data_IF_441060111077
#
_entry.id   IF_441060111077
#
_cell.length_a   1.000
_cell.length_b   1.000
_cell.length_c   1.000
_cell.angle_alpha   90.00
_cell.angle_beta   90.00
_cell.angle_gamma   90.00
#
_symmetry.space_group_name_H-M   'P 1'
#
loop_
_entity.id
_entity.type
_entity.pdbx_description
1 polymer ?
#
# COMPACT_ATOMS: atom_id res chain seq x y z
N UNK A 1 47.93 19.65 67.59
CA UNK A 1 48.77 18.10 67.96
C UNK A 1 48.23 17.53 66.91
N UNK A 2 49.20 16.56 66.79
CA UNK A 2 48.76 15.59 66.09
C UNK A 2 47.44 14.49 65.83
N UNK A 3 47.65 13.47 64.72
CA UNK A 3 46.73 12.61 64.90
C UNK A 3 46.38 12.03 63.45
N UNK A 4 47.13 11.44 62.73
CA UNK A 4 46.81 10.80 61.47
C UNK A 4 46.15 9.35 62.15
N UNK A 5 45.48 8.74 61.83
CA UNK A 5 45.61 7.05 61.01
C UNK A 5 44.00 7.13 60.22
N UNK A 6 44.93 6.64 58.91
CA UNK A 6 44.41 5.20 57.93
C UNK A 6 43.25 4.73 58.06
N UNK A 7 42.01 3.81 58.04
CA UNK A 7 41.62 3.01 57.84
C UNK A 7 40.62 2.80 56.74
N UNK A 8 40.22 2.62 55.65
CA UNK A 8 39.12 1.72 54.60
C UNK A 8 38.17 2.52 54.54
N UNK A 9 37.36 2.40 53.23
CA UNK A 9 35.78 2.72 53.25
C UNK A 9 35.59 1.51 53.02
N UNK A 10 34.28 1.66 53.21
CA UNK A 10 32.72 1.19 53.17
C UNK A 10 32.55 -0.22 52.34
N UNK A 11 32.18 -1.36 53.24
CA UNK A 11 30.66 -2.39 53.06
C UNK A 11 29.94 -1.94 52.72
N UNK A 12 28.74 -2.11 51.46
CA UNK A 12 27.64 -2.08 51.16
C UNK A 12 26.33 -0.92 52.01
N UNK A 13 26.69 0.00 50.75
CA UNK A 13 25.01 0.08 50.23
C UNK A 13 24.54 0.36 48.83
N UNK A 14 23.99 -0.38 48.08
CA UNK A 14 22.64 0.15 48.14
C UNK A 14 22.29 0.67 46.67
N UNK A 15 22.44 0.55 45.18
CA UNK A 15 21.11 0.91 44.41
C UNK A 15 20.91 -0.04 43.66
N UNK A 16 19.57 0.00 43.31
CA UNK A 16 18.57 -0.92 42.80
C UNK A 16 18.61 -0.82 40.86
N UNK A 17 18.05 -1.36 40.10
CA UNK A 17 17.81 -1.08 38.84
C UNK A 17 18.17 -0.44 37.48
N UNK A 18 18.97 -0.78 36.78
CA UNK A 18 19.09 -0.14 35.28
C UNK A 18 18.85 -1.82 34.41
N UNK A 19 18.11 -1.73 33.67
CA UNK A 19 17.63 -2.57 32.26
C UNK A 19 18.94 -2.52 31.74
N UNK A 20 19.58 -3.27 31.43
CA UNK A 20 21.18 -3.65 30.80
C UNK A 20 20.82 -4.36 29.32
N UNK A 21 20.42 -3.41 27.84
CA UNK A 21 20.39 -4.24 26.66
C UNK A 21 21.46 -5.47 26.59
N UNK A 22 20.48 -6.16 25.99
CA UNK A 22 21.31 -7.11 25.80
C UNK A 22 21.25 -7.27 24.29
N UNK A 23 22.02 -6.56 24.07
CA UNK A 23 22.61 -6.26 22.80
C UNK A 23 23.64 -7.20 22.20
N UNK A 24 23.55 -8.10 21.26
CA UNK A 24 24.56 -9.04 20.39
C UNK A 24 25.64 -9.55 21.17
N UNK A 25 24.87 -10.87 21.68
CA UNK A 25 25.65 -11.73 22.39
C UNK A 25 25.83 -12.84 21.11
N UNK A 26 26.75 -12.92 20.52
CA UNK A 26 27.20 -13.65 19.49
C UNK A 26 26.51 -14.79 18.77
N UNK A 27 26.19 -14.47 17.39
CA UNK A 27 25.33 -15.08 17.18
C UNK A 27 26.09 -16.35 15.90
N UNK A 28 25.88 -17.67 15.73
CA UNK A 28 26.38 -18.86 15.17
C UNK A 28 27.84 -18.97 15.89
N UNK A 29 27.57 -19.54 16.93
CA UNK A 29 28.33 -20.47 17.88
C UNK A 29 27.97 -21.88 17.55
N UNK A 30 29.22 -22.96 17.48
CA UNK A 30 28.71 -23.97 17.81
C UNK A 30 27.72 -24.82 18.49
N UNK A 31 27.13 -24.56 19.74
CA UNK A 31 25.73 -24.23 20.57
C UNK A 31 24.48 -24.04 19.35
N UNK A 32 24.48 -23.38 18.83
CA UNK A 32 23.47 -22.57 17.72
C UNK A 32 23.40 -23.55 16.81
N UNK A 33 24.56 -24.57 16.17
CA UNK A 33 24.05 -25.23 15.17
C UNK A 33 23.19 -26.88 15.67
N UNK A 34 23.84 -26.96 16.93
CA UNK A 34 23.54 -27.88 17.90
C UNK A 34 21.89 -27.66 18.42
N UNK A 35 21.46 -26.38 18.40
CA UNK A 35 20.41 -26.17 18.46
C UNK A 35 19.17 -26.43 17.15
N UNK A 36 19.78 -25.88 16.12
CA UNK A 36 19.16 -26.02 14.82
C UNK A 36 18.94 -27.20 14.42
N UNK A 37 20.11 -28.15 15.13
CA UNK A 37 19.81 -30.13 15.01
C UNK A 37 18.68 -30.49 15.59
N UNK A 38 18.50 -30.11 16.93
CA UNK A 38 17.54 -30.30 18.16
C UNK A 38 16.15 -29.65 17.58
N UNK A 39 16.07 -28.52 17.14
CA UNK A 39 15.00 -27.86 15.97
C UNK A 39 13.88 -28.41 15.47
N UNK A 40 15.38 -28.99 14.46
CA UNK A 40 14.63 -29.78 13.13
C UNK A 40 14.31 -31.50 13.33
N UNK A 41 14.72 -31.84 14.29
CA UNK A 41 14.13 -33.33 15.30
C UNK A 41 13.08 -33.07 15.85
N UNK A 42 12.45 -31.82 16.50
CA UNK A 42 11.58 -31.69 16.93
C UNK A 42 10.44 -30.79 16.06
N UNK A 43 11.18 -30.11 15.03
CA UNK A 43 9.72 -29.87 14.00
C UNK A 43 9.10 -31.16 13.56
N UNK A 44 9.90 -31.99 12.71
CA UNK A 44 9.76 -33.31 12.40
C UNK A 44 8.99 -34.52 13.26
N UNK A 45 9.41 -34.29 14.53
CA UNK A 45 8.21 -35.06 15.65
C UNK A 45 6.93 -34.45 15.95
N UNK A 46 6.71 -33.34 15.45
CA UNK A 46 5.42 -32.43 15.11
C UNK A 46 4.23 -32.63 14.31
N UNK A 47 5.30 -32.53 12.81
CA UNK A 47 5.01 -32.87 11.81
C UNK A 47 4.28 -34.17 11.81
N UNK A 48 5.47 -34.89 12.12
CA UNK A 48 4.38 -36.87 12.12
C UNK A 48 3.62 -37.26 13.34
N UNK A 49 3.21 -35.94 14.44
CA UNK A 49 1.89 -35.97 15.28
C UNK A 49 0.56 -34.83 14.43
N UNK A 50 0.80 -34.89 13.14
CA UNK A 50 -0.26 -34.40 12.41
C UNK A 50 -0.74 -33.19 12.95
N UNK A 51 0.10 -32.17 12.97
CA UNK A 51 -0.12 -30.96 13.84
C UNK A 51 -0.64 -30.10 12.48
N UNK A 52 -1.24 -29.06 12.66
CA UNK A 52 -1.28 -28.23 11.42
C UNK A 52 -0.28 -27.54 10.84
N UNK A 53 0.07 -27.78 9.73
CA UNK A 53 0.89 -27.11 9.04
C UNK A 53 1.29 -25.51 9.34
N UNK A 54 -0.24 -24.47 9.40
CA UNK A 54 0.21 -23.28 9.48
C UNK A 54 0.70 -23.32 11.54
N UNK A 55 0.76 -23.71 11.85
CA UNK A 55 0.89 -23.66 13.23
C UNK A 55 2.38 -24.24 13.46
N UNK A 56 2.96 -25.26 12.69
CA UNK A 56 4.36 -25.61 12.31
C UNK A 56 4.86 -24.72 11.87
N UNK A 57 4.42 -23.93 10.26
CA UNK A 57 5.08 -23.06 9.82
C UNK A 57 5.33 -21.46 11.15
N UNK A 58 4.08 -21.33 11.68
CA UNK A 58 4.33 -20.25 12.99
C UNK A 58 5.60 -20.76 13.87
N UNK A 59 5.74 -21.79 14.20
CA UNK A 59 6.59 -22.14 15.21
C UNK A 59 7.91 -21.96 14.06
N UNK A 60 7.99 -22.35 13.13
CA UNK A 60 9.49 -21.98 12.37
C UNK A 60 9.86 -20.77 12.19
N UNK A 61 9.06 -19.84 11.83
CA UNK A 61 8.83 -18.19 11.84
C UNK A 61 9.46 -18.03 12.93
N UNK A 62 8.86 -17.94 14.14
CA UNK A 62 9.46 -17.55 15.39
C UNK A 62 10.89 -18.18 15.64
N UNK A 63 10.98 -19.36 15.79
CA UNK A 63 12.02 -19.86 15.49
C UNK A 63 13.60 -19.02 14.81
N UNK A 64 13.10 -18.41 13.44
CA UNK A 64 13.77 -18.38 12.60
C UNK A 64 14.22 -17.08 13.10
N UNK A 65 13.37 -15.74 13.32
CA UNK A 65 12.99 -14.51 13.58
C UNK A 65 13.78 -14.11 15.06
N UNK A 66 13.92 -15.27 16.09
CA UNK A 66 15.42 -15.51 17.37
C UNK A 66 16.36 -15.40 16.69
N UNK A 67 16.95 -15.66 15.75
CA UNK A 67 18.26 -16.13 15.00
C UNK A 67 18.55 -15.05 14.03
N UNK A 68 17.51 -14.83 13.18
CA UNK A 68 17.84 -14.09 11.82
C UNK A 68 16.75 -12.58 12.04
N UNK A 69 17.53 -11.95 12.58
CA UNK A 69 16.29 -10.42 13.68
C UNK A 69 15.94 -10.01 11.62
N UNK A 70 16.42 -10.10 10.45
CA UNK A 70 16.11 -9.52 9.24
C UNK A 70 14.87 -10.03 9.14
N UNK A 71 14.26 -11.55 9.45
CA UNK A 71 13.15 -11.98 9.47
C UNK A 71 11.84 -11.68 10.56
N UNK A 72 12.14 -10.91 11.42
CA UNK A 72 11.49 -10.22 12.46
C UNK A 72 10.58 -8.81 11.48
N UNK A 73 9.27 -8.70 12.26
CA UNK A 73 8.27 -7.57 11.48
C UNK A 73 8.29 -6.53 11.42
N UNK A 74 9.09 -6.33 12.69
CA UNK A 74 9.17 -4.65 13.47
C UNK A 74 10.48 -4.36 13.46
N UNK A 75 11.56 -4.69 12.67
CA UNK A 75 12.91 -3.56 12.64
C UNK A 75 12.15 -2.57 12.38
N UNK A 76 12.90 -1.67 13.37
CA UNK A 76 12.74 0.04 13.18
C UNK A 76 13.90 0.14 11.75
N UNK A 77 13.60 0.46 10.76
CA UNK A 77 14.50 1.63 9.72
C UNK A 77 15.25 2.18 10.12
N UNK A 78 16.36 1.77 10.91
CA UNK A 78 17.65 2.96 11.34
C UNK A 78 18.17 2.75 9.18
N UNK A 79 17.31 3.35 8.67
CA UNK A 79 17.97 2.77 6.97
C UNK A 79 19.16 2.90 6.68
N UNK A 80 19.58 1.82 5.84
CA UNK A 80 20.97 1.77 4.86
C UNK A 80 22.08 1.03 5.65
N UNK A 81 22.55 1.65 7.13
CA UNK A 81 23.77 1.83 7.69
C UNK A 81 23.83 0.83 8.66
N UNK A 82 22.59 0.48 8.74
CA UNK A 82 22.84 -1.30 10.11
C UNK A 82 23.39 -2.49 9.46
N UNK A 83 23.44 -2.38 8.15
CA UNK A 83 24.05 -3.37 7.09
C UNK A 83 25.46 -3.72 7.56
N UNK A 84 26.31 -2.94 8.08
CA UNK A 84 27.85 -2.36 8.32
C UNK A 84 27.98 -2.26 9.56
N UNK A 85 26.98 -2.21 10.28
CA UNK A 85 27.39 -2.00 11.97
C UNK A 85 27.89 -3.34 12.49
N UNK A 86 29.43 -3.13 12.93
CA UNK A 86 30.00 -3.53 13.66
C UNK A 86 29.71 -4.98 13.83
N UNK A 87 30.87 -5.87 13.25
CA UNK A 87 31.49 -7.41 13.76
C UNK A 87 32.73 -7.32 14.91
N UNK A 88 32.37 -7.13 15.65
CA UNK A 88 33.09 -7.02 16.96
C UNK A 88 32.66 -7.84 18.03
N UNK A 89 32.87 -8.72 17.10
CA UNK A 89 32.85 -10.63 18.31
C UNK A 89 33.60 -11.66 17.69
N UNK A 90 34.61 -11.91 18.48
CA UNK A 90 35.14 -13.32 18.45
C UNK A 90 36.05 -13.67 17.23
N UNK A 91 37.49 -14.66 17.32
CA UNK A 91 38.31 -14.82 16.44
C UNK A 91 37.45 -15.59 14.73
N UNK A 92 36.10 -15.20 14.84
CA UNK A 92 35.39 -16.15 13.62
C UNK A 92 35.96 -15.87 12.08
N UNK A 93 36.48 -16.22 11.18
CA UNK A 93 36.50 -15.59 9.65
C UNK A 93 34.92 -15.32 9.49
N UNK A 94 35.02 -13.74 9.32
CA UNK A 94 33.88 -13.67 8.13
C UNK A 94 33.20 -14.41 7.48
N UNK A 95 33.88 -14.97 6.39
CA UNK A 95 33.93 -16.04 5.78
C UNK A 95 33.11 -17.34 6.56
N UNK A 96 33.19 -17.78 7.38
CA UNK A 96 32.88 -19.01 8.66
C UNK A 96 31.41 -18.37 8.66
N UNK A 97 30.94 -17.25 9.39
CA UNK A 97 30.20 -16.90 9.85
C UNK A 97 28.64 -16.80 8.62
N UNK A 98 29.26 -15.96 7.54
CA UNK A 98 28.51 -16.13 6.53
C UNK A 98 28.43 -17.67 6.05
N UNK A 99 28.68 -18.49 5.57
CA UNK A 99 28.62 -20.16 5.86
C UNK A 99 27.87 -20.62 6.51
N UNK A 100 28.04 -20.23 7.55
CA UNK A 100 26.96 -20.59 8.86
C UNK A 100 25.61 -20.08 8.43
N UNK A 101 25.42 -18.99 8.18
CA UNK A 101 24.13 -17.73 7.89
C UNK A 101 23.73 -18.45 6.40
N UNK A 102 24.14 -18.73 5.82
CA UNK A 102 23.59 -19.75 4.23
C UNK A 102 23.38 -21.08 4.68
N UNK A 103 24.11 -21.87 5.41
CA UNK A 103 23.51 -23.25 5.89
C UNK A 103 22.10 -23.24 6.67
N UNK A 104 22.13 -22.34 7.93
CA UNK A 104 20.93 -21.92 8.55
C UNK A 104 19.16 -21.41 8.13
N UNK A 105 19.73 -20.71 6.72
CA UNK A 105 18.54 -19.99 5.67
C UNK A 105 17.88 -21.30 4.87
N UNK A 106 19.29 -22.46 4.52
CA UNK A 106 18.83 -23.94 3.31
C UNK A 106 18.21 -24.65 4.35
N UNK A 107 18.70 -24.02 5.43
CA UNK A 107 18.34 -25.40 6.62
C UNK A 107 16.76 -25.21 6.79
N UNK A 108 16.30 -23.74 7.35
CA UNK A 108 15.12 -23.39 7.25
C UNK A 108 14.10 -23.50 6.42
N UNK A 109 14.53 -23.55 4.49
CA UNK A 109 13.75 -23.73 3.69
C UNK A 109 13.12 -25.55 3.67
N UNK A 110 14.40 -26.31 4.16
CA UNK A 110 13.81 -27.73 3.78
C UNK A 110 13.03 -28.26 4.69
N UNK A 111 12.79 -27.38 6.08
CA UNK A 111 11.97 -27.43 7.01
C UNK A 111 10.66 -27.39 7.03
N UNK A 112 10.47 -26.15 5.98
CA UNK A 112 9.02 -25.56 5.92
C UNK A 112 8.25 -26.57 5.50
N UNK A 113 6.69 -26.05 5.79
CA UNK A 113 5.62 -27.06 5.43
C UNK A 113 5.44 -26.70 3.91
N UNK A 114 4.79 -28.03 3.39
CA UNK A 114 4.70 -27.46 1.65
C UNK A 114 3.75 -27.10 1.14
N UNK A 115 2.64 -27.19 2.26
CA UNK A 115 0.98 -26.70 1.90
C UNK A 115 1.35 -25.07 1.64
N UNK A 116 0.28 -24.43 1.02
CA UNK A 116 -0.26 -23.21 0.72
C UNK A 116 -0.92 -22.35 1.96
N UNK A 117 -0.37 -21.28 1.99
CA UNK A 117 -0.59 -20.41 3.11
C UNK A 117 -0.08 -20.98 4.67
N UNK A 118 0.12 -21.86 4.69
CA UNK A 118 1.22 -22.45 5.97
C UNK A 118 2.53 -21.33 6.53
N UNK A 119 2.75 -20.77 5.75
CA UNK A 119 3.56 -19.24 6.07
C UNK A 119 3.79 -18.58 5.71
N UNK A 120 2.84 -16.88 6.41
CA UNK A 120 3.16 -15.81 6.21
C UNK A 120 3.82 -15.10 4.30
N UNK A 121 3.30 -14.54 3.42
CA UNK A 121 4.06 -14.27 2.19
C UNK A 121 5.26 -13.59 2.76
N UNK A 122 5.31 -12.16 3.05
CA UNK A 122 5.61 -11.38 3.68
C UNK A 122 6.95 -12.01 4.76
N UNK A 123 6.94 -13.19 5.25
CA UNK A 123 7.89 -13.91 5.77
C UNK A 123 8.75 -14.35 4.89
N UNK A 124 7.95 -15.17 3.87
CA UNK A 124 8.91 -15.80 3.11
C UNK A 124 9.23 -14.70 1.79
N UNK A 125 9.30 -13.75 1.58
CA UNK A 125 9.95 -12.44 1.05
C UNK A 125 10.97 -11.70 1.64
N UNK A 126 10.93 -11.84 3.19
CA UNK A 126 12.26 -11.59 3.91
C UNK A 126 12.70 -12.95 3.81
N UNK A 127 12.49 -14.09 3.59
CA UNK A 127 14.06 -15.79 4.18
C UNK A 127 14.23 -15.63 2.13
N UNK A 128 13.16 -15.03 1.15
CA UNK A 128 13.98 -14.85 -0.22
C UNK A 128 14.77 -14.04 -0.40
N UNK A 129 14.97 -12.38 0.17
CA UNK A 129 15.48 -11.67 0.37
C UNK A 129 16.91 -11.76 1.08
N UNK A 130 16.71 -12.34 2.11
CA UNK A 130 17.99 -13.04 3.24
C UNK A 130 18.72 -14.15 2.13
N UNK A 131 17.87 -15.44 1.60
CA UNK A 131 18.67 -16.23 0.70
C UNK A 131 19.32 -15.74 -0.77
N UNK A 132 18.84 -15.05 -1.15
CA UNK A 132 19.57 -14.18 -2.13
C UNK A 132 20.94 -13.46 -1.92
N UNK A 133 21.17 -12.55 -0.56
CA UNK A 133 21.90 -11.92 0.23
C UNK A 133 23.13 -12.85 0.20
N UNK A 134 22.29 -14.17 0.99
CA UNK A 134 23.95 -15.04 1.27
C UNK A 134 23.98 -16.24 0.26
N UNK A 135 23.46 -16.14 -0.83
CA UNK A 135 24.27 -16.91 -2.32
C UNK A 135 23.51 -18.02 -1.71
N UNK A 136 22.48 -18.67 -1.60
CA UNK A 136 22.15 -19.54 -0.86
C UNK A 136 21.93 -20.78 -2.31
N UNK A 137 22.04 -21.84 -2.38
CA UNK A 137 21.35 -22.87 -3.81
C UNK A 137 20.03 -22.55 -3.73
N UNK A 138 20.89 -22.76 -5.64
CA UNK A 138 19.23 -22.39 -6.83
C UNK A 138 18.21 -23.12 -6.66
N UNK A 139 18.09 -24.26 -5.83
CA UNK A 139 16.78 -25.05 -5.57
C UNK A 139 16.22 -24.10 -4.42
N UNK A 140 16.47 -23.79 -3.16
CA UNK A 140 15.93 -23.18 -2.27
C UNK A 140 15.71 -22.34 -2.19
N UNK A 141 15.94 -21.16 -3.43
CA UNK A 141 15.62 -19.95 -3.79
C UNK A 141 14.47 -20.36 -4.83
N UNK A 142 14.94 -21.01 -5.79
CA UNK A 142 13.47 -21.58 -6.29
C UNK A 142 12.07 -22.50 -5.82
N UNK A 143 12.44 -23.11 -4.90
CA UNK A 143 11.53 -23.27 -3.66
C UNK A 143 10.78 -21.76 -3.18
N UNK A 144 11.77 -21.33 -2.59
CA UNK A 144 10.86 -19.92 -2.31
C UNK A 144 9.71 -18.88 -2.97
N UNK A 145 10.33 -18.93 -4.31
CA UNK A 145 10.08 -18.25 -5.09
C UNK A 145 8.62 -18.94 -5.87
N UNK A 146 8.84 -20.19 -5.69
CA UNK A 146 7.42 -20.72 -6.13
C UNK A 146 6.29 -20.71 -4.97
N UNK A 147 6.52 -20.50 -3.44
CA UNK A 147 5.60 -20.70 -2.51
C UNK A 147 5.13 -19.24 -2.60
N UNK A 148 6.08 -18.12 -2.75
CA UNK A 148 5.55 -16.73 -2.87
C UNK A 148 4.57 -16.36 -3.79
N UNK A 149 4.73 -17.11 -5.06
CA UNK A 149 4.28 -17.11 -6.00
C UNK A 149 2.42 -17.23 -6.33
N UNK A 150 2.67 -18.63 -5.06
CA UNK A 150 0.92 -18.83 -5.07
C UNK A 150 0.25 -17.76 -3.95
N UNK A 151 0.97 -17.10 -3.30
CA UNK A 151 0.02 -16.33 -2.50
C UNK A 151 0.89 -14.48 -2.20
N UNK A 152 1.28 -13.77 -3.87
CA UNK A 152 1.71 -12.70 -3.75
C UNK A 152 0.54 -11.73 -3.54
N UNK A 153 -0.95 -11.98 -3.58
CA UNK A 153 -1.54 -11.36 -3.19
C UNK A 153 -1.60 -10.79 -1.56
N UNK A 154 -0.73 -12.08 -0.68
CA UNK A 154 -0.73 -11.39 0.58
C UNK A 154 0.03 -10.40 0.80
N UNK A 155 1.40 -10.27 -0.22
CA UNK A 155 2.64 -9.62 -0.08
C UNK A 155 2.29 -8.06 -0.08
N UNK A 156 2.98 -7.45 1.41
CA UNK A 156 3.11 -6.08 1.41
C UNK A 156 4.53 -5.55 0.05
N UNK A 157 4.12 -4.30 -0.21
CA UNK A 157 5.47 -3.40 -1.06
C UNK A 157 6.59 -2.97 -0.74
N UNK A 158 6.89 -3.00 0.78
CA UNK A 158 8.09 -2.90 1.69
C UNK A 158 8.80 -4.64 1.47
N UNK A 159 7.96 -5.44 1.25
CA UNK A 159 9.04 -7.12 1.63
C UNK A 159 9.00 -7.40 0.12
N UNK A 160 8.09 -7.01 -0.96
CA UNK A 160 8.05 -7.31 -2.31
C UNK A 160 9.59 -6.34 -2.61
N UNK A 161 10.39 -5.62 -2.19
CA UNK A 161 11.59 -4.89 -2.73
C UNK A 161 12.37 -5.27 -1.89
N UNK A 162 12.95 -6.50 -3.22
CA UNK A 162 14.21 -7.22 -2.65
C UNK A 162 15.01 -6.09 -3.44
N UNK A 163 16.18 -6.08 -3.05
CA UNK A 163 17.42 -5.73 -3.76
C UNK A 163 18.32 -6.54 -4.57
N UNK A 164 19.19 -5.98 -5.42
CA UNK A 164 19.74 -7.22 -6.31
C UNK A 164 20.68 -7.10 -5.66
N UNK A 165 21.58 -8.51 -5.40
CA UNK A 165 22.57 -8.65 -4.75
C UNK A 165 23.94 -9.11 -5.96
N UNK A 166 23.76 -9.06 -6.94
CA UNK A 166 24.15 -9.38 -8.60
C UNK A 166 25.55 -8.34 -8.69
N UNK A 167 26.72 -8.66 -8.52
CA UNK A 167 27.59 -7.61 -9.26
C UNK A 167 27.55 -7.08 -10.76
N UNK A 168 26.81 -7.65 -11.57
CA UNK A 168 26.70 -7.75 -12.69
C UNK A 168 25.55 -7.07 -13.33
N UNK A 169 24.44 -6.41 -11.94
CA UNK A 169 23.01 -5.97 -12.13
C UNK A 169 23.09 -4.18 -11.66
N UNK A 170 22.99 -3.59 -13.11
CA UNK A 170 22.74 -2.28 -12.65
C UNK A 170 21.65 -1.57 -11.79
N UNK A 171 20.43 -2.39 -11.56
CA UNK A 171 19.25 -1.56 -10.77
C UNK A 171 19.82 -2.13 -9.36
N UNK A 172 19.15 -1.27 -8.58
CA UNK A 172 19.09 -1.27 -7.08
C UNK A 172 18.50 -2.60 -6.36
N UNK A 173 17.04 -2.77 -7.45
CA UNK A 173 15.73 -3.49 -7.09
C UNK A 173 16.42 -5.04 -7.69
N UNK A 174 16.10 -6.07 -7.43
CA UNK A 174 16.12 -7.41 -8.69
C UNK A 174 14.46 -7.68 -9.57
N UNK A 175 14.39 -6.40 -10.51
CA UNK A 175 13.27 -6.72 -11.20
C UNK A 175 13.25 -8.04 -11.87
N UNK A 176 14.11 -8.59 -11.91
CA UNK A 176 14.16 -9.79 -12.86
C UNK A 176 13.14 -11.00 -11.62
N UNK A 177 13.79 -11.10 -10.60
CA UNK A 177 13.12 -11.84 -9.62
C UNK A 177 11.20 -11.77 -9.67
N UNK A 178 11.19 -10.45 -9.79
CA UNK A 178 9.72 -9.89 -9.50
C UNK A 178 8.37 -10.28 -10.86
N UNK A 179 9.59 -10.12 -11.61
CA UNK A 179 9.31 -10.74 -13.51
C UNK A 179 8.75 -11.97 -13.03
N UNK A 180 9.75 -12.80 -12.35
CA UNK A 180 9.65 -14.45 -12.29
C UNK A 180 8.94 -14.70 -11.38
N UNK A 181 8.51 -13.75 -10.62
CA UNK A 181 7.54 -14.35 -8.92
C UNK A 181 5.53 -13.73 -9.91
N UNK A 182 5.79 -12.53 -10.59
CA UNK A 182 4.62 -12.63 -11.30
C UNK A 182 4.01 -13.50 -12.35
N UNK A 183 4.87 -13.78 -13.18
CA UNK A 183 4.76 -15.01 -14.03
C UNK A 183 4.21 -15.79 -13.92
N UNK A 184 5.05 -16.97 -12.28
CA UNK A 184 4.59 -17.95 -11.78
C UNK A 184 3.33 -17.52 -11.76
N UNK A 185 2.63 -16.06 -10.56
CA UNK A 185 1.77 -16.14 -10.27
C UNK A 185 0.51 -16.13 -10.91
N UNK A 186 0.43 -15.54 -12.33
CA UNK A 186 -0.47 -15.38 -13.26
C UNK A 186 -0.17 -16.62 -14.10
N UNK A 187 0.20 -17.38 -14.09
CA UNK A 187 0.26 -18.86 -14.82
C UNK A 187 -0.39 -19.62 -13.77
N UNK A 188 -0.30 -19.85 -12.52
CA UNK A 188 -1.22 -20.73 -11.74
C UNK A 188 -2.45 -20.16 -11.73
N UNK A 189 -2.60 -18.83 -11.71
CA UNK A 189 -3.96 -18.40 -11.91
C UNK A 189 -4.83 -18.70 -12.69
N UNK A 190 -4.54 -18.90 -14.25
CA UNK A 190 -4.99 -19.81 -15.35
C UNK A 190 -4.98 -21.06 -15.28
N UNK A 191 -4.32 -21.75 -15.12
CA UNK A 191 -4.33 -22.96 -14.85
C UNK A 191 -5.16 -23.59 -14.11
N UNK A 192 -5.36 -22.86 -12.94
CA UNK A 192 -5.87 -23.35 -11.58
C UNK A 192 -7.67 -23.75 -11.35
N UNK A 193 -8.50 -23.35 -13.00
CA UNK A 193 -9.99 -23.62 -12.79
C UNK A 193 -10.76 -22.83 -11.79
N UNK A 194 -10.08 -21.93 -10.73
CA UNK A 194 -10.93 -21.20 -10.04
C UNK A 194 -11.01 -19.48 -10.28
N UNK A 195 -11.76 -19.54 -11.27
CA UNK A 195 -12.14 -18.32 -11.69
C UNK A 195 -12.87 -17.50 -10.91
N UNK A 196 -13.38 -17.15 -9.83
CA UNK A 196 -14.01 -16.28 -8.62
C UNK A 196 -13.15 -16.05 -7.75
N UNK A 197 -12.29 -16.90 -7.14
CA UNK A 197 -11.59 -16.04 -6.29
C UNK A 197 -10.46 -15.55 -7.17
N UNK A 198 -9.72 -16.48 -8.19
CA UNK A 198 -8.69 -15.48 -9.19
C UNK A 198 -8.59 -14.16 -9.35
N UNK A 199 -10.24 -13.37 -9.38
CA UNK A 199 -10.18 -12.03 -9.86
C UNK A 199 -9.82 -10.99 -8.98
N UNK A 200 -10.22 -11.45 -7.54
CA UNK A 200 -9.46 -10.41 -6.92
C UNK A 200 -7.96 -10.60 -6.21
N UNK A 201 -7.31 -11.84 -5.99
CA UNK A 201 -5.90 -12.09 -5.94
C UNK A 201 -5.41 -11.13 -7.01
N UNK A 202 -5.96 -11.46 -8.21
CA UNK A 202 -5.03 -10.76 -9.79
C UNK A 202 -5.17 -9.08 -9.66
N UNK A 203 -6.10 -8.91 -9.12
CA UNK A 203 -6.49 -7.14 -8.57
C UNK A 203 -5.49 -6.85 -7.83
N UNK A 204 -5.17 -7.69 -6.86
CA UNK A 204 -4.19 -7.01 -5.72
C UNK A 204 -2.83 -7.23 -6.37
N UNK A 205 -2.82 -8.13 -6.54
CA UNK A 205 -0.97 -8.03 -7.58
C UNK A 205 -1.12 -7.02 -8.61
N UNK A 206 -2.29 -6.73 -9.29
CA UNK A 206 -1.71 -5.55 -10.44
C UNK A 206 -1.78 -4.13 -9.42
N UNK A 207 -2.48 -4.03 -8.41
CA UNK A 207 -2.18 -2.78 -7.49
C UNK A 207 -0.98 -2.64 -7.05
N UNK A 208 -0.16 -3.84 -6.66
CA UNK A 208 0.95 -4.42 -5.87
C UNK A 208 2.56 -4.04 -6.94
N UNK A 209 2.16 -4.77 -8.17
CA UNK A 209 3.16 -4.17 -9.15
C UNK A 209 3.41 -3.04 -9.83
N UNK A 210 1.61 -2.02 -9.59
CA UNK A 210 2.30 -0.57 -10.57
C UNK A 210 2.24 -0.16 -9.41
N UNK A 211 2.69 -0.43 -8.15
CA UNK A 211 3.43 0.46 -7.04
C UNK A 211 4.94 0.28 -6.74
N UNK A 212 5.09 -1.24 -7.13
CA UNK A 212 6.69 -1.59 -7.15
C UNK A 212 7.06 -0.73 -8.15
N UNK A 213 6.67 -1.12 -9.30
CA UNK A 213 7.22 0.08 -10.80
C UNK A 213 7.16 1.42 -11.03
N UNK A 214 5.90 2.12 -9.58
CA UNK A 214 6.79 3.49 -9.39
C UNK A 214 7.94 3.55 -8.16
N UNK A 215 7.92 2.79 -7.86
CA UNK A 215 9.42 2.54 -6.98
C UNK A 215 10.45 3.00 -7.63
N UNK A 216 11.02 1.70 -8.54
CA UNK A 216 11.57 1.07 -9.56
C UNK A 216 11.86 2.10 -10.14
N UNK A 217 10.63 2.87 -10.40
CA UNK A 217 10.66 3.39 -11.95
C UNK A 217 11.77 5.02 -11.53
N UNK A 218 12.32 5.37 -10.25
CA UNK A 218 13.09 6.40 -9.28
C UNK A 218 14.59 5.73 -10.26
N UNK A 219 14.73 4.55 -10.10
CA UNK A 219 16.25 3.61 -10.72
C UNK A 219 16.38 4.15 -12.07
N UNK A 220 17.37 4.91 -12.05
CA UNK A 220 18.14 5.14 -13.49
C UNK A 220 18.34 3.99 -14.54
N UNK A 221 18.92 3.44 -13.72
CA UNK A 221 19.32 1.89 -14.58
C UNK A 221 18.69 1.26 -15.09
N UNK A 222 16.88 1.41 -14.69
CA UNK A 222 15.87 0.75 -14.86
C UNK A 222 15.95 1.02 -16.33
N UNK A 223 16.03 -0.23 -17.21
CA UNK A 223 15.57 -0.11 -18.49
C UNK A 223 14.08 0.07 -19.09
N UNK A 224 13.88 0.59 -20.07
CA UNK A 224 12.29 0.53 -21.00
C UNK A 224 11.86 -0.77 -20.75
N UNK A 225 12.75 -1.93 -21.40
CA UNK A 225 12.87 -2.99 -21.46
C UNK A 225 12.19 -4.07 -20.79
N UNK A 226 12.82 -3.88 -19.49
CA UNK A 226 12.35 -3.88 -17.79
C UNK A 226 10.81 -3.50 -17.61
N UNK A 227 10.96 -2.23 -17.51
CA UNK A 227 9.42 -1.64 -16.78
C UNK A 227 8.21 -2.10 -18.09
N UNK A 228 8.14 -2.51 -19.04
CA UNK A 228 7.45 -2.78 -19.67
C UNK A 228 7.02 -4.11 -19.80
N UNK A 229 8.14 -5.33 -19.54
CA UNK A 229 8.13 -6.49 -19.25
C UNK A 229 7.33 -6.82 -18.39
N UNK A 230 7.67 -6.44 -17.25
CA UNK A 230 6.92 -6.30 -16.05
C UNK A 230 5.49 -6.01 -15.64
N UNK A 231 5.29 -4.82 -16.55
CA UNK A 231 3.94 -3.83 -16.80
C UNK A 231 3.00 -5.25 -17.68
N UNK A 232 3.66 -5.41 -18.44
CA UNK A 232 2.81 -6.51 -19.73
C UNK A 232 2.78 -7.61 -18.84
N UNK A 233 3.14 -8.50 -18.23
CA UNK A 233 2.90 -9.58 -17.26
C UNK A 233 1.36 -9.94 -16.56
N UNK A 234 0.56 -8.93 -16.56
CA UNK A 234 -0.47 -8.79 -15.72
C UNK A 234 -1.25 -8.62 -17.50
N UNK A 235 -2.83 -9.37 -17.21
CA UNK A 235 -3.80 -8.74 -18.45
C UNK A 235 -4.31 -8.15 -18.29
N UNK A 236 -5.20 -7.15 -19.63
CA UNK A 236 -5.57 -6.10 -19.35
C UNK A 236 -6.75 -5.76 -18.20
N UNK A 237 -7.34 -6.96 -17.59
CA UNK A 237 -8.34 -7.00 -16.84
C UNK A 237 -8.35 -6.68 -15.87
N UNK A 238 -7.09 -7.52 -15.43
CA UNK A 238 -6.69 -7.07 -14.10
C UNK A 238 -6.14 -6.13 -13.08
N UNK A 239 -6.68 -4.71 -14.13
CA UNK A 239 -6.48 -3.32 -13.69
C UNK A 239 -7.58 -2.91 -13.78
N UNK A 240 -8.94 -2.58 -12.87
CA UNK A 240 -9.64 -1.77 -12.73
C UNK A 240 -9.70 -0.28 -13.35
N UNK A 241 -8.64 0.26 -12.98
CA UNK A 241 -7.60 1.75 -12.84
C UNK A 241 -6.63 1.36 -13.14
N UNK A 242 -5.97 2.49 -14.34
CA UNK A 242 -4.28 2.64 -14.80
C UNK A 242 -3.84 3.36 -14.13
N UNK A 243 -4.71 4.00 -12.95
CA UNK A 243 -4.07 5.49 -12.20
C UNK A 243 -2.74 5.07 -11.34
N UNK A 244 -2.49 3.92 -11.07
CA UNK A 244 -1.05 3.46 -10.45
C UNK A 244 -0.02 2.96 -11.33
N UNK A 245 -0.74 2.68 -12.68
CA UNK A 245 0.59 2.48 -13.55
C UNK A 245 0.78 4.08 -14.69
N UNK A 246 0.11 4.82 -14.62
CA UNK A 246 -0.01 5.93 -15.20
C UNK A 246 0.92 6.82 -14.37
N UNK A 247 1.58 6.50 -12.70
CA UNK A 247 2.10 7.49 -11.75
C UNK A 247 3.54 6.67 -11.80
N UNK A 248 3.47 5.32 -12.32
CA UNK A 248 4.61 4.52 -12.57
C UNK A 248 5.17 5.30 -14.07
N UNK A 249 4.89 5.05 -15.07
CA UNK A 249 4.86 5.60 -16.27
C UNK A 249 5.55 7.24 -15.97
N UNK A 250 4.83 8.24 -15.34
CA UNK A 250 4.60 9.70 -14.77
C UNK A 250 6.14 9.58 -14.32
N UNK A 251 6.94 8.99 -13.31
CA UNK A 251 7.81 8.99 -12.18
C UNK A 251 9.07 8.33 -13.07
N UNK A 252 8.93 6.81 -14.14
CA UNK A 252 9.91 6.68 -15.05
C UNK A 252 10.10 7.94 -16.13
N UNK A 253 9.54 8.67 -16.54
CA UNK A 253 9.81 9.86 -17.21
C UNK A 253 10.06 10.92 -17.05
N UNK A 254 10.11 10.86 -15.21
CA UNK A 254 10.80 12.43 -14.46
C UNK A 254 12.28 11.63 -14.09
N UNK A 255 12.39 10.84 -13.98
CA UNK A 255 14.14 9.90 -13.66
C UNK A 255 14.95 9.77 -14.64
N UNK A 256 14.10 9.44 -16.07
CA UNK A 256 14.72 9.10 -17.59
C UNK A 256 14.46 10.65 -18.37
N UNK A 257 15.14 11.49 -18.40
CA UNK A 257 14.37 12.65 -19.27
C UNK A 257 15.28 12.47 -20.59
N UNK A 258 16.22 11.61 -21.26
CA UNK A 258 17.07 11.40 -22.07
C UNK A 258 16.23 10.16 -22.84
N UNK A 259 15.20 9.78 -22.34
CA UNK A 259 14.37 9.04 -22.47
C UNK A 259 13.91 9.05 -24.26
N UNK A 260 14.43 8.46 -25.20
CA UNK A 260 13.58 8.57 -26.89
C UNK A 260 11.97 9.04 -26.61
N UNK A 261 12.11 9.56 -28.18
CA UNK A 261 10.34 9.49 -28.07
C UNK A 261 9.34 8.57 -28.57
N UNK A 262 10.23 7.59 -29.14
CA UNK A 262 10.01 6.20 -29.63
C UNK A 262 9.48 5.38 -27.96
N UNK A 263 10.72 5.60 -27.05
CA UNK A 263 10.53 4.86 -25.89
C UNK A 263 9.44 5.47 -24.79
N UNK A 264 8.82 6.81 -24.69
CA UNK A 264 8.30 7.67 -24.38
C UNK A 264 6.85 7.37 -25.07
N UNK A 265 6.49 6.69 -26.22
CA UNK A 265 5.52 6.37 -27.11
C UNK A 265 5.09 5.01 -26.61
N UNK A 266 6.33 4.10 -26.39
CA UNK A 266 5.69 2.65 -25.88
C UNK A 266 5.68 2.74 -24.22
N UNK A 267 5.87 3.30 -23.53
CA UNK A 267 5.68 3.77 -21.95
C UNK A 267 4.20 3.80 -22.06
N UNK A 268 4.09 5.08 -22.62
CA UNK A 268 2.55 5.65 -22.83
C UNK A 268 1.15 4.58 -22.80
N UNK A 269 2.00 3.80 -24.14
CA UNK A 269 1.25 3.25 -24.88
C UNK A 269 0.48 1.46 -23.91
N UNK A 270 1.20 1.48 -22.78
CA UNK A 270 0.81 0.55 -21.76
C UNK A 270 -0.64 0.88 -21.02
N UNK A 271 -0.44 1.99 -20.73
CA UNK A 271 -2.03 2.55 -20.27
C UNK A 271 -3.10 2.68 -20.94
N UNK A 272 -4.56 2.04 -20.64
CA UNK A 272 -5.53 2.22 -21.05
C UNK A 272 -6.15 3.89 -20.85
N UNK A 273 -5.99 4.88 -21.69
CA UNK A 273 -6.37 6.29 -20.83
C UNK A 273 -8.14 6.41 -20.43
N UNK A 274 -9.03 5.39 -21.05
CA UNK A 274 -10.42 5.13 -20.48
C UNK A 274 -10.70 4.59 -19.24
N UNK A 275 -9.28 4.32 -18.48
CA UNK A 275 -9.37 3.58 -17.55
C UNK A 275 -9.07 4.31 -16.63
N UNK A 276 -8.33 5.69 -16.95
CA UNK A 276 -7.77 6.80 -15.58
C UNK A 276 -9.25 7.37 -15.23
N UNK A 277 -8.83 7.69 -13.67
CA UNK A 277 -9.72 8.57 -12.80
C UNK A 277 -9.55 10.03 -13.49
N UNK A 278 -10.57 10.81 -13.19
CA UNK A 278 -11.01 12.11 -13.56
C UNK A 278 -9.30 13.09 -12.99
N UNK A 279 -8.89 12.83 -11.90
CA UNK A 279 -7.89 13.40 -11.01
C UNK A 279 -6.42 13.08 -12.15
N UNK A 280 -6.33 11.57 -12.34
CA UNK A 280 -5.76 11.12 -13.22
C UNK A 280 -5.14 11.77 -14.49
N UNK A 281 -6.16 12.16 -15.16
CA UNK A 281 -6.80 12.29 -16.55
C UNK A 281 -6.27 13.85 -16.84
N UNK A 282 -6.79 14.57 -15.30
CA UNK A 282 -6.30 16.19 -15.41
C UNK A 282 -4.35 16.02 -15.37
N UNK A 283 -4.17 15.66 -14.13
CA UNK A 283 -3.12 15.32 -14.35
C UNK A 283 -1.92 14.94 -15.85
N UNK A 284 -2.39 13.75 -16.25
CA UNK A 284 -2.05 13.55 -17.52
C UNK A 284 -2.21 14.40 -18.67
N UNK A 285 -3.36 14.86 -19.16
CA UNK A 285 -3.47 16.07 -19.81
C UNK A 285 -2.35 17.39 -19.63
N UNK A 286 -1.92 17.99 -18.63
CA UNK A 286 -1.11 18.73 -18.12
C UNK A 286 0.28 18.69 -17.67
N UNK A 287 0.55 16.82 -18.69
CA UNK A 287 1.80 16.48 -18.09
C UNK A 287 3.02 16.59 -19.78
N UNK A 288 3.96 17.57 -19.51
CA UNK A 288 4.62 18.13 -20.64
C UNK A 288 5.48 17.02 -21.43
N UNK A 289 5.84 16.01 -20.72
CA UNK A 289 6.72 14.68 -20.91
C UNK A 289 5.78 13.47 -21.37
N UNK A 290 4.72 13.51 -21.48
CA UNK A 290 4.11 12.92 -22.38
C UNK A 290 3.80 12.74 -23.89
N UNK A 291 3.81 11.95 -24.91
CA UNK A 291 3.71 12.95 -26.26
C UNK A 291 2.50 13.20 -26.16
N UNK A 292 2.11 14.03 -27.49
CA UNK A 292 1.21 14.65 -27.29
C UNK A 292 -0.26 13.97 -28.06
N UNK A 293 0.33 13.09 -28.62
CA UNK A 293 -1.12 11.83 -29.12
C UNK A 293 -1.49 10.86 -27.93
N UNK A 294 -0.48 10.84 -26.99
CA UNK A 294 -1.17 10.49 -25.70
C UNK A 294 -1.74 11.68 -25.02
N UNK A 295 -1.86 12.87 -25.01
CA UNK A 295 -2.41 13.62 -24.20
C UNK A 295 -3.81 13.73 -24.84
N UNK A 296 -3.84 14.01 -25.90
CA UNK A 296 -5.32 13.70 -27.13
C UNK A 296 -6.00 12.64 -26.66
N UNK A 297 -5.30 11.42 -26.29
CA UNK A 297 -6.32 10.39 -25.86
C UNK A 297 -6.61 10.33 -25.13
N UNK A 298 -6.06 11.06 -23.84
CA UNK A 298 -6.71 11.12 -22.53
C UNK A 298 -8.10 12.41 -22.86
N UNK A 299 -7.51 13.56 -23.24
CA UNK A 299 -9.14 14.47 -23.51
C UNK A 299 -9.91 13.55 -24.14
N UNK A 300 -9.61 12.56 -25.37
CA UNK A 300 -10.51 12.37 -25.81
C UNK A 300 -11.34 11.28 -24.85
N UNK A 301 -11.22 10.80 -24.11
CA UNK A 301 -11.33 9.78 -23.18
C UNK A 301 -11.89 10.58 -22.16
N UNK A 302 -11.81 11.66 -21.26
CA UNK A 302 -12.75 12.46 -20.55
C UNK A 302 -13.70 13.10 -21.39
N UNK A 303 -13.61 13.54 -22.83
CA UNK A 303 -14.80 14.02 -23.43
C UNK A 303 -15.66 12.90 -23.77
N UNK A 304 -15.68 11.43 -24.06
CA UNK A 304 -16.24 10.67 -24.26
C UNK A 304 -16.52 10.07 -22.87
N UNK A 305 -16.24 10.23 -21.86
CA UNK A 305 -17.18 10.33 -20.37
C UNK A 305 -18.10 11.33 -20.25
N UNK A 306 -17.91 12.12 -20.32
CA UNK A 306 -18.37 13.25 -20.15
C UNK A 306 -19.62 13.21 -20.70
N UNK A 307 -19.64 13.28 -22.47
CA UNK A 307 -21.26 13.33 -23.28
C UNK A 307 -21.90 11.87 -23.11
N UNK A 308 -21.41 10.77 -22.59
CA UNK A 308 -22.45 9.45 -22.19
C UNK A 308 -22.98 10.47 -20.69
N UNK A 309 -22.52 10.63 -19.84
CA UNK A 309 -23.68 11.75 -18.89
C UNK A 309 -24.31 12.91 -19.40
N UNK A 310 -24.40 13.50 -20.28
CA UNK A 310 -25.24 14.21 -21.57
C UNK A 310 -26.17 13.70 -21.66
N UNK A 311 -25.76 12.65 -22.42
CA UNK A 311 -26.48 11.71 -23.31
C UNK A 311 -27.90 10.58 -22.09
N UNK A 312 -27.23 10.73 -20.72
CA UNK A 312 -28.05 10.32 -20.22
C UNK A 312 -28.89 11.24 -19.42
N UNK A 313 -28.62 12.93 -19.05
CA UNK A 313 -29.41 13.39 -18.55
C UNK A 313 -29.94 14.18 -19.57
N UNK A 314 -30.18 14.51 -20.93
CA UNK A 314 -30.91 14.96 -22.38
C UNK A 314 -31.91 14.12 -22.69
N UNK A 315 -32.59 13.54 -21.78
CA UNK A 315 -34.10 12.67 -22.83
C UNK A 315 -35.42 13.74 -22.10
N UNK A 316 -35.14 14.73 -21.87
CA UNK A 316 -36.83 15.47 -22.16
C UNK A 316 -37.15 16.63 -23.04
N UNK A 317 -37.22 16.27 -24.45
CA UNK A 317 -37.89 17.71 -24.80
C UNK A 317 -36.88 18.33 -25.20
N UNK A 318 -36.55 17.97 -26.62
CA UNK A 318 -36.16 19.21 -27.89
C UNK A 318 -35.81 18.33 -28.92
N UNK A 319 -37.60 18.48 -29.57
CA UNK A 319 -37.66 17.78 -31.15
C UNK A 319 -38.06 18.94 -32.02
N UNK A 320 -36.84 19.34 -32.34
CA UNK A 320 -37.11 19.85 -33.79
C UNK A 320 -35.31 20.03 -34.44
N UNK A 321 -34.59 19.54 -35.17
CA UNK A 321 -34.17 20.06 -36.56
C UNK A 321 -33.66 18.68 -37.39
N UNK A 322 -33.97 18.38 -38.38
CA UNK A 322 -33.10 17.46 -39.53
C UNK A 322 -31.98 17.67 -40.20
N UNK A 323 -31.37 17.05 -40.71
CA UNK A 323 -29.89 16.72 -41.33
C UNK A 323 -28.53 17.48 -41.29
N UNK A 324 -27.67 16.12 -40.73
CA UNK A 324 -26.66 16.11 -41.73
C UNK A 324 -26.20 15.03 -41.86
N UNK A 325 -25.93 14.36 -42.90
CA UNK A 325 -25.66 13.03 -42.98
C UNK A 325 -24.27 12.73 -43.16
N UNK A 326 -23.85 11.24 -43.13
CA UNK A 326 -22.54 10.83 -42.68
C UNK A 326 -22.39 9.42 -41.71
N UNK A 327 -22.60 8.32 -42.48
CA UNK A 327 -21.78 7.28 -41.98
C UNK A 327 -21.94 6.61 -40.49
N UNK A 328 -22.44 5.90 -39.69
CA UNK A 328 -21.91 4.75 -39.14
C UNK A 328 -22.54 3.66 -38.89
N UNK A 329 -22.01 2.43 -38.75
CA UNK A 329 -23.01 1.12 -38.74
C UNK A 329 -23.91 1.15 -37.27
N UNK A 330 -25.06 -0.11 -37.28
CA UNK A 330 -26.05 0.00 -36.57
C UNK A 330 -25.29 -0.28 -35.00
N UNK A 331 -25.08 0.48 -33.90
CA UNK A 331 -25.79 0.09 -32.99
C UNK A 331 -27.35 -0.40 -32.53
N UNK A 332 -27.50 -1.52 -32.18
CA UNK A 332 -28.68 -2.08 -32.07
C UNK A 332 -29.21 -1.32 -31.19
N UNK A 333 -30.63 -1.02 -31.75
CA UNK A 333 -31.64 -0.05 -30.62
C UNK A 333 -32.18 -0.88 -29.92
N UNK A 334 -31.98 -1.06 -28.70
CA UNK A 334 -32.95 -1.36 -27.61
C UNK A 334 -33.93 -0.92 -27.98
N UNK A 335 -35.04 -2.09 -27.82
CA UNK A 335 -36.39 -2.31 -28.27
C UNK A 335 -36.97 -0.72 -27.66
N UNK A 336 -37.98 -0.09 -27.76
CA UNK A 336 -38.59 1.08 -26.95
C UNK A 336 -39.22 0.16 -25.70
N UNK A 337 -39.93 -1.36 -26.02
CA UNK A 337 -39.87 -1.78 -24.65
C UNK A 337 -38.96 -2.52 -23.80
N UNK A 338 -37.98 -2.64 -23.93
CA UNK A 338 -36.70 -2.69 -23.35
C UNK A 338 -36.40 -1.37 -22.12
N UNK A 339 -36.36 0.19 -23.18
CA UNK A 339 -36.20 0.91 -22.82
C UNK A 339 -37.09 1.39 -21.56
N UNK A 340 -38.70 0.90 -21.74
CA UNK A 340 -39.70 0.85 -20.64
C UNK A 340 -39.54 0.30 -19.59
N UNK A 341 -39.00 -0.91 -19.82
CA UNK A 341 -38.87 -2.00 -18.34
C UNK A 341 -37.71 -1.36 -17.87
N UNK A 342 -36.79 -0.68 -18.35
CA UNK A 342 -35.66 -0.32 -17.25
C UNK A 342 -35.89 0.70 -16.79
N UNK A 343 -36.66 1.81 -17.28
CA UNK A 343 -37.43 2.92 -16.74
C UNK A 343 -38.33 2.57 -15.77
N UNK A 344 -39.27 1.82 -15.90
CA UNK A 344 -39.83 0.96 -14.53
C UNK A 344 -39.02 0.21 -13.55
N UNK A 345 -37.87 0.05 -13.60
CA UNK A 345 -37.20 -0.72 -13.03
C UNK A 345 -36.59 0.57 -11.59
N UNK A 346 -35.70 1.43 -12.23
CA UNK A 346 -35.32 2.71 -12.13
C UNK A 346 -36.25 3.66 -10.87
N UNK A 347 -37.84 3.68 -11.40
CA UNK A 347 -38.38 4.14 -11.05
C UNK A 347 -39.13 3.52 -9.75
N UNK A 348 -38.95 1.86 -9.81
CA UNK A 348 -38.84 1.08 -8.63
C UNK A 348 -37.90 1.25 -7.42
N UNK A 349 -36.61 1.46 -8.14
CA UNK A 349 -35.70 1.26 -7.02
C UNK A 349 -35.11 2.91 -6.26
N UNK A 350 -36.35 3.78 -6.72
CA UNK A 350 -35.81 5.48 -6.27
C UNK A 350 -37.31 5.15 -5.41
N UNK A 351 -37.89 4.06 -5.62
CA UNK A 351 -39.03 4.75 -4.56
C UNK A 351 -38.62 3.86 -3.24
N UNK A 352 -37.84 2.43 -3.61
CA UNK A 352 -37.35 1.32 -2.90
C UNK A 352 -35.97 2.31 -2.10
N UNK A 353 -35.48 3.08 -2.32
CA UNK A 353 -34.54 4.30 -2.12
C UNK A 353 -35.09 5.06 -0.75
N UNK A 354 -36.36 5.88 -1.42
CA UNK A 354 -37.39 6.90 -0.56
C UNK A 354 -37.69 6.17 0.42
N UNK A 355 -38.01 4.84 0.52
CA UNK A 355 -38.55 4.27 1.28
C UNK A 355 -37.87 4.08 2.54
N UNK A 356 -36.29 3.33 2.56
CA UNK A 356 -35.26 2.73 3.19
C UNK A 356 -34.90 3.82 3.60
N UNK A 357 -34.81 5.03 3.09
CA UNK A 357 -34.56 6.36 3.62
C UNK A 357 -35.39 6.70 5.11
N UNK A 358 -36.82 7.11 4.57
CA UNK A 358 -37.59 6.78 5.52
C UNK A 358 -37.39 6.16 6.93
N UNK A 359 -37.42 4.78 6.57
CA UNK A 359 -37.06 3.74 7.50
C UNK A 359 -36.08 4.21 7.99
N UNK A 360 -34.53 4.51 8.36
CA UNK A 360 -33.38 5.12 8.38
C UNK A 360 -33.91 6.27 9.34
N UNK A 361 -34.53 6.92 8.98
CA UNK A 361 -34.96 8.40 9.73
C UNK A 361 -36.28 8.24 10.81
N UNK A 362 -36.60 7.20 10.80
CA UNK A 362 -37.30 6.79 11.42
C UNK A 362 -36.62 6.12 12.76
N UNK A 363 -35.73 4.75 12.23
CA UNK A 363 -34.87 4.24 13.32
C UNK A 363 -33.92 5.42 13.91
N UNK A 364 -33.29 6.22 13.67
CA UNK A 364 -32.55 7.22 13.64
C UNK A 364 -33.48 8.04 15.18
N UNK A 365 -34.55 8.62 14.76
CA UNK A 365 -35.88 9.66 15.73
C UNK A 365 -35.89 8.37 16.83
N UNK A 366 -35.74 6.82 16.17
CA UNK A 366 -36.20 6.19 18.02
C UNK A 366 -34.97 5.75 18.78
N UNK A 367 -33.91 6.11 18.19
CA UNK A 367 -32.86 5.62 18.84
C UNK A 367 -32.39 7.01 19.50
N UNK A 368 -32.89 8.56 19.03
CA UNK A 368 -32.44 9.56 19.90
C UNK A 368 -33.42 9.51 20.98
N UNK A 369 -34.80 9.07 20.68
CA UNK A 369 -35.71 8.68 21.91
C UNK A 369 -35.93 8.58 22.78
N UNK A 370 -34.64 6.97 22.41
CA UNK A 370 -34.23 5.88 23.91
C UNK A 370 -33.00 6.68 24.81
N UNK A 371 -32.23 7.61 24.05
CA UNK A 371 -31.57 8.04 24.45
C UNK A 371 -31.91 9.40 25.84
N UNK A 372 -32.88 9.95 25.36
CA UNK A 372 -33.58 10.92 25.77
C UNK A 372 -34.43 9.96 27.52
N UNK A 373 -34.73 9.32 26.87
CA UNK A 373 -35.47 8.62 28.08
C UNK A 373 -34.52 7.84 29.15
N UNK A 374 -33.26 7.60 28.63
CA UNK A 374 -31.92 7.18 29.77
C UNK A 374 -31.63 8.52 30.45
N UNK A 375 -32.04 10.01 29.62
CA UNK A 375 -31.39 11.03 30.26
C UNK A 375 -32.69 11.47 31.34
N UNK A 376 -33.47 11.13 31.46
CA UNK A 376 -34.80 11.53 32.19
C UNK A 376 -34.92 10.87 33.00
N UNK A 377 -34.40 9.74 33.83
CA UNK A 377 -34.61 8.65 34.73
C UNK A 377 -33.36 8.11 35.14
N UNK A 378 -32.33 8.55 36.37
CA UNK A 378 -31.49 8.16 37.41
C UNK A 378 -31.14 9.54 38.13
N UNK A 379 -31.56 9.34 39.58
CA UNK A 379 -31.16 9.97 40.55
C UNK A 379 -29.70 9.66 40.92
N UNK A 380 -28.78 10.72 40.81
CA UNK A 380 -27.10 10.57 41.77
C UNK A 380 -27.30 8.93 42.58
N UNK A 381 -26.37 8.03 42.16
CA UNK A 381 -25.47 7.81 43.40
C UNK A 381 -24.33 8.59 43.57
N UNK A 382 -24.06 9.76 44.13
CA UNK A 382 -22.41 10.16 44.26
C UNK A 382 -21.64 9.37 45.08
N UNK A 383 -20.57 8.88 44.45
CA UNK A 383 -19.63 8.39 45.84
C UNK A 383 -19.98 7.63 46.81
N UNK A 384 -18.75 6.28 46.82
CA UNK A 384 -17.96 5.85 47.49
C UNK A 384 -16.88 6.26 47.03
N UNK A 385 -16.16 6.62 47.26
CA UNK A 385 -14.50 6.95 47.18
C UNK A 385 -13.56 6.01 48.03
N UNK A 386 -12.33 5.49 47.47
CA UNK A 386 -11.57 5.93 47.78
C UNK A 386 -10.01 5.61 46.79
N UNK A 387 -9.14 6.80 46.70
CA UNK A 387 -8.42 7.29 45.96
C UNK A 387 -7.13 6.86 46.99
N UNK A 388 -5.79 7.21 46.51
CA UNK A 388 -5.15 7.61 45.36
C UNK A 388 -3.78 7.22 44.46
N UNK A 389 -3.64 8.05 43.53
CA UNK A 389 -1.81 8.42 43.21
C UNK A 389 -0.50 7.66 43.47
N UNK A 390 -0.03 7.82 42.39
CA UNK A 390 0.01 8.72 41.25
C UNK A 390 1.86 8.22 40.78
N UNK A 391 2.43 7.85 39.56
CA UNK A 391 3.42 8.59 39.08
C UNK A 391 3.27 8.50 37.41
N UNK A 392 3.33 9.06 36.65
CA UNK A 392 3.99 10.37 36.23
C UNK A 392 4.53 9.70 34.93
N UNK A 393 4.09 10.01 33.77
CA UNK A 393 5.02 11.16 32.40
C UNK A 393 4.12 11.92 31.84
N UNK A 394 4.94 12.99 31.69
CA UNK A 394 4.52 14.11 31.29
C UNK A 394 4.99 14.21 29.89
N UNK A 395 3.90 14.92 28.93
CA UNK A 395 4.54 16.48 28.14
C UNK A 395 3.24 16.58 27.33
N UNK A 396 3.05 17.62 27.41
CA UNK A 396 2.00 18.35 27.20
C UNK A 396 3.05 19.31 25.75
N UNK A 397 2.22 19.27 24.96
CA UNK A 397 2.15 20.50 23.73
C UNK A 397 0.15 21.16 23.52
N UNK A 398 0.76 22.55 24.16
CA UNK A 398 -1.17 23.03 23.97
C UNK A 398 -1.04 23.70 22.54
N UNK A 399 -2.28 23.08 22.49
CA UNK A 399 -3.25 24.26 21.49
C UNK A 399 -4.50 24.93 21.97
N UNK A 400 -5.18 25.29 22.02
CA UNK A 400 -6.19 26.28 22.12
C UNK A 400 -7.05 26.77 21.82
N UNK A 401 -8.54 26.10 21.67
CA UNK A 401 -9.17 27.11 21.34
C UNK A 401 -10.53 25.89 21.52
N UNK A 402 -11.48 26.05 22.59
CA UNK A 402 -13.32 25.44 23.07
C UNK A 402 -14.17 26.34 23.02
N UNK A 403 -15.26 25.60 22.16
CA UNK A 403 -16.86 25.73 22.35
C UNK A 403 -16.87 27.18 21.59
N UNK A 404 -17.96 27.68 20.65
CA UNK A 404 -19.20 27.33 21.06
C UNK A 404 -20.36 26.73 19.45
N UNK A 405 -21.29 26.02 19.81
CA UNK A 405 -22.88 25.74 18.95
C UNK A 405 -23.09 26.80 18.50
N UNK A 406 -23.97 25.69 17.36
CA UNK A 406 -25.29 25.94 17.68
C UNK A 406 -25.63 25.16 15.88
N UNK A 407 -25.85 23.94 15.43
CA UNK A 407 -28.06 23.83 15.02
C UNK A 407 -27.93 24.00 13.90
N UNK A 408 -28.48 23.70 12.58
CA UNK A 408 -29.37 22.93 11.54
C UNK A 408 -28.92 23.34 10.33
N UNK A 409 -30.01 22.39 9.53
CA UNK A 409 -29.86 22.30 7.75
C UNK A 409 -30.67 22.77 7.47
N UNK A 410 -30.82 23.47 6.54
CA UNK A 410 -31.67 22.65 4.70
C UNK A 410 -32.42 24.15 4.18
N UNK A 411 -31.56 23.85 3.26
CA UNK A 411 -32.32 23.81 1.69
C UNK A 411 -33.22 25.20 1.44
N UNK A 412 -33.53 25.72 0.61
CA UNK A 412 -34.55 26.37 0.00
C UNK A 412 -33.86 27.46 -1.16
N UNK A 413 -33.96 27.16 -2.73
CA UNK A 413 -33.69 27.78 -3.15
C UNK A 413 -34.71 28.86 -3.78
N UNK A 414 -34.34 30.38 -4.49
CA UNK A 414 -34.74 30.98 -5.31
C UNK A 414 -34.26 32.78 -5.30
N UNK A 415 -34.00 32.80 -6.36
CA UNK A 415 -33.64 34.56 -6.77
C UNK A 415 -34.60 34.62 -7.47
N UNK A 416 -35.03 36.17 -7.05
CA UNK A 416 -34.83 36.87 -8.59
C UNK A 416 -34.23 38.80 -8.51
N UNK A 417 -33.58 39.49 -9.40
CA UNK A 417 -33.92 40.82 -9.79
C UNK A 417 -33.57 41.66 -9.23
N UNK A 418 -32.67 42.59 -9.87
CA UNK A 418 -32.85 44.27 -10.28
C UNK A 418 -32.70 45.73 -9.22
N UNK A 419 -32.10 46.57 -9.94
CA UNK A 419 -32.17 47.88 -9.61
C UNK A 419 -31.33 48.42 -8.35
N UNK A 420 -30.42 49.05 -9.09
CA UNK A 420 -29.59 50.93 -9.01
C UNK A 420 -29.51 51.25 -7.86
N UNK A 421 -28.33 51.84 -8.16
CA UNK A 421 -27.48 53.16 -7.93
C UNK A 421 -27.51 53.88 -6.31
N UNK A 422 -26.61 54.26 -6.13
CA UNK A 422 -25.63 55.50 -5.80
C UNK A 422 -24.60 55.12 -5.64
N UNK A 423 -22.86 55.61 -6.33
CA UNK A 423 -22.68 56.69 -6.94
C UNK A 423 -22.02 57.98 -5.67
N UNK A 424 -20.68 57.99 -5.44
CA UNK A 424 -20.33 58.80 -4.60
C UNK A 424 -18.49 58.61 -4.82
N UNK A 425 -17.94 59.73 -5.53
CA UNK A 425 -16.90 60.45 -6.31
C UNK A 425 -16.32 60.56 -4.76
N UNK A 426 -14.49 60.23 -4.97
CA UNK A 426 -13.94 59.93 -6.23
C UNK A 426 -12.45 61.35 -5.65
N UNK A 427 -11.44 60.93 -5.93
CA UNK A 427 -9.96 61.62 -5.43
C UNK A 427 -8.93 60.63 -6.02
N UNK A 428 -8.26 60.77 -7.55
CA UNK A 428 -6.91 60.11 -7.82
C UNK A 428 -5.91 61.79 -7.38
N UNK A 429 -4.84 61.35 -7.91
CA UNK A 429 -3.40 61.19 -6.85
C UNK A 429 -2.41 62.04 -7.25
N UNK A 430 -1.37 61.56 -6.85
CA UNK A 430 -0.31 62.09 -8.18
C UNK A 430 0.86 61.18 -8.37
N UNK A 431 1.07 61.28 -9.52
CA UNK A 431 2.26 60.55 -10.06
C UNK A 431 4.00 60.98 -10.03
N UNK A 432 4.68 60.13 -10.72
CA UNK A 432 6.31 60.28 -11.24
C UNK A 432 6.97 59.67 -10.40
N UNK A 433 8.36 58.93 -10.96
CA UNK A 433 8.33 59.00 -12.45
C UNK A 433 9.39 57.98 -12.74
N UNK A 434 9.88 57.50 -13.76
CA UNK A 434 11.02 56.32 -13.75
C UNK A 434 12.09 57.09 -14.26
N UNK A 435 13.38 56.59 -13.62
CA UNK A 435 14.87 56.25 -14.89
C UNK A 435 15.87 55.60 -14.47
N UNK A 436 16.73 55.51 -15.42
CA UNK A 436 17.29 54.29 -15.38
C UNK A 436 18.73 54.70 -14.43
N UNK A 437 19.29 53.34 -13.89
CA UNK A 437 20.85 52.72 -14.70
C UNK A 437 21.13 51.74 -14.32
#
# INVERSE_FOLDING_TARGET
>A
MKKLTLLEPDVKAQQQFLGGSMAADCWFDDACILDMDYFVKTVTAIKAKGVRPDLVGSIISHYASKWLPELAEDFPEKGGAAVLAEFEGSPESATASWMKKRFFVETLVAILPPERNSIPCNFLLRLLRTANMVGAEASYRLELETRVSWQLEQASLKELMIPSFSHTCGTLLDIELILRLVERFVSLEFEGGSGIKSGTALIKVAKLVDCYLAEAAVDSNLSVAEFMALAGVLPGQARSSDDGLYRAIDTYLKAHPNASKQERKRLCGLMDSRKLSPEASLHAAQNERLPVRSVIQVLFSEQTKLNRHVDWSGSFSSARSPNTAGLEAPARCLSKREAGAQQGEVRKLREEVARLQSQCSSMQAQIDRMLEKKSKGFFRWKKIGLVPSSAKNSIGVAERVDESDQVEASFGTFTPVNMKTRLVKGRTPPKWRKSMS
#
